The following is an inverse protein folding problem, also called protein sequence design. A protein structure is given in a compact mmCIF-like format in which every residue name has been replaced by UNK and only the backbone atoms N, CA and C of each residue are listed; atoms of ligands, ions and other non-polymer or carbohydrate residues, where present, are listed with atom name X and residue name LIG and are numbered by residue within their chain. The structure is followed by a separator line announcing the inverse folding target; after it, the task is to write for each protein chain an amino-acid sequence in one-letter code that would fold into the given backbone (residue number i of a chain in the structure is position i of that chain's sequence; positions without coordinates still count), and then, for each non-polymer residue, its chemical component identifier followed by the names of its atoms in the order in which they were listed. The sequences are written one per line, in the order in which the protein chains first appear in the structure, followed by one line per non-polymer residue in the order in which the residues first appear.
data_IF_289675443246
#
_entry.id   IF_289675443246
#
_cell.length_a   1.000
_cell.length_b   1.000
_cell.length_c   1.000
_cell.angle_alpha   90.00
_cell.angle_beta   90.00
_cell.angle_gamma   90.00
#
_symmetry.space_group_name_H-M   'P 1'
#
loop_
_entity.id
_entity.type
_entity.pdbx_description
1 polymer ?
#
# COMPACT_ATOMS: atom_id res chain seq x y z
N UNK A 1 -17.73 12.98 11.92
CA UNK A 1 -17.64 12.34 10.41
C UNK A 1 -17.43 11.06 10.46
N UNK A 2 -18.23 10.00 10.23
CA UNK A 2 -18.22 9.03 10.32
C UNK A 2 -17.40 8.63 9.60
N UNK A 3 -15.74 7.99 9.25
CA UNK A 3 -15.64 7.37 8.40
C UNK A 3 -15.40 6.25 7.22
N UNK A 4 -16.14 6.72 6.23
CA UNK A 4 -17.26 5.60 5.47
C UNK A 4 -15.95 4.51 4.74
N UNK A 5 -15.43 3.39 5.16
CA UNK A 5 -15.20 2.06 4.31
C UNK A 5 -15.31 2.17 2.69
N UNK A 6 -14.48 2.46 2.01
CA UNK A 6 -14.53 2.34 0.46
C UNK A 6 -13.66 0.81 -0.20
N UNK A 7 -13.70 -0.11 0.93
CA UNK A 7 -12.97 -1.35 0.68
C UNK A 7 -14.07 -1.94 1.02
N UNK A 8 -14.67 -3.34 0.26
CA UNK A 8 -15.18 -4.49 0.75
C UNK A 8 -14.46 -5.68 0.58
N UNK A 9 -14.26 -6.71 1.14
CA UNK A 9 -13.77 -7.86 1.37
C UNK A 9 -14.33 -9.07 0.28
N UNK A 10 -14.33 -9.50 -0.85
CA UNK A 10 -15.52 -9.87 -1.16
C UNK A 10 -14.84 -11.90 -1.38
N UNK A 11 -15.08 -12.64 -1.77
CA UNK A 11 -14.33 -13.96 -1.96
C UNK A 11 -14.72 -14.41 -3.49
N UNK A 12 -13.65 -14.89 -4.06
CA UNK A 12 -13.64 -15.53 -5.44
C UNK A 12 -14.31 -16.38 -5.45
N UNK A 13 -14.22 -16.74 -6.67
CA UNK A 13 -15.01 -18.55 -7.40
C UNK A 13 -14.20 -19.64 -6.35
N UNK A 14 -13.24 -19.42 -6.42
CA UNK A 14 -12.30 -20.31 -5.93
C UNK A 14 -12.27 -20.46 -4.52
N UNK A 15 -12.84 -19.70 -3.79
CA UNK A 15 -12.76 -19.56 -2.48
C UNK A 15 -11.90 -18.68 -1.68
N UNK A 16 -10.70 -17.68 -2.11
CA UNK A 16 -9.93 -16.60 -1.58
C UNK A 16 -10.79 -15.72 -1.61
N UNK A 17 -9.75 -14.44 -0.46
CA UNK A 17 -10.36 -13.15 -0.87
C UNK A 17 -10.02 -12.54 -1.39
N UNK A 18 -10.49 -11.50 -1.84
CA UNK A 18 -9.93 -10.19 -2.29
C UNK A 18 -10.84 -8.72 -1.94
N UNK A 19 -9.90 -7.69 -2.05
CA UNK A 19 -10.67 -6.31 -1.50
C UNK A 19 -10.68 -5.72 -2.93
N UNK A 20 -12.14 -5.29 -2.84
CA UNK A 20 -12.93 -4.43 -4.24
C UNK A 20 -13.46 -2.97 -3.54
N UNK A 21 -12.84 -2.12 -4.04
CA UNK A 21 -13.19 -0.42 -4.14
C UNK A 21 -14.04 -0.60 -4.43
N UNK A 22 -15.80 0.19 -4.06
CA UNK A 22 -16.49 0.67 -4.03
C UNK A 22 -16.58 1.65 -4.98
N UNK A 23 -15.96 2.65 -4.53
CA UNK A 23 -15.75 3.77 -5.57
C UNK A 23 -15.53 3.56 -6.94
N UNK A 24 -13.96 3.09 -7.01
CA UNK A 24 -13.43 2.68 -8.63
C UNK A 24 -13.33 1.78 -9.15
N UNK A 25 -14.44 0.38 -7.78
CA UNK A 25 -15.09 -0.73 -8.95
C UNK A 25 -13.65 -1.39 -9.21
N UNK A 26 -12.69 -1.15 -8.66
CA UNK A 26 -11.03 -1.71 -8.72
C UNK A 26 -10.84 -3.13 -7.75
N UNK A 27 -10.34 -4.06 -8.28
CA UNK A 27 -10.13 -5.55 -7.19
C UNK A 27 -8.76 -5.27 -6.77
N UNK A 28 -8.89 -5.89 -6.00
CA UNK A 28 -7.10 -5.70 -5.30
C UNK A 28 -7.01 -7.05 -4.52
N UNK A 29 -5.74 -7.48 -5.38
CA UNK A 29 -5.09 -8.68 -4.06
C UNK A 29 -4.65 -8.61 -2.64
N UNK A 30 -4.18 -7.46 -1.91
CA UNK A 30 -3.61 -6.86 -0.99
C UNK A 30 -3.41 -5.39 -1.09
N UNK A 31 -3.39 -4.97 0.44
CA UNK A 31 -3.87 -3.61 0.75
C UNK A 31 -3.03 -3.54 1.76
N UNK A 32 -2.01 -2.18 1.85
CA UNK A 32 -1.03 -2.51 2.97
C UNK A 32 -0.79 -0.65 3.37
N UNK A 33 -0.37 -0.22 4.32
CA UNK A 33 -0.15 1.22 4.63
C UNK A 33 1.91 0.93 4.42
N UNK A 34 2.48 2.11 4.24
CA UNK A 34 3.85 2.24 4.46
C UNK A 34 3.95 3.63 5.63
N UNK A 35 4.86 3.51 6.07
CA UNK A 35 4.59 4.69 7.02
C UNK A 35 6.31 5.19 7.62
N UNK A 36 6.52 6.43 7.30
CA UNK A 36 8.06 6.42 7.70
C UNK A 36 7.53 8.21 8.81
N UNK A 37 8.12 7.59 10.04
CA UNK A 37 8.27 8.63 11.47
C UNK A 37 8.66 10.03 10.68
N UNK A 38 7.99 11.40 11.70
CA UNK A 38 8.17 12.40 11.68
C UNK A 38 9.55 12.54 12.78
N UNK A 39 10.77 12.02 12.23
CA UNK A 39 11.79 12.66 13.61
C UNK A 39 12.49 13.50 13.28
N UNK A 40 13.09 14.22 11.83
CA UNK A 40 14.24 15.02 11.83
C UNK A 40 12.99 16.28 10.42
N UNK A 41 12.16 15.33 9.76
CA UNK A 41 11.54 15.82 8.63
C UNK A 41 9.73 15.32 8.95
N UNK A 42 9.04 15.98 7.93
CA UNK A 42 7.75 15.86 8.15
C UNK A 42 7.42 13.90 7.93
N UNK A 43 6.61 13.31 8.78
CA UNK A 43 6.65 11.92 8.68
C UNK A 43 5.68 11.93 7.35
N UNK A 44 5.55 10.19 6.42
CA UNK A 44 4.78 9.88 5.97
C UNK A 44 4.03 9.01 5.49
N UNK A 45 2.83 8.91 5.34
CA UNK A 45 1.92 7.79 4.84
C UNK A 45 1.66 7.29 3.55
N UNK A 46 1.91 6.20 3.69
CA UNK A 46 1.07 5.59 2.47
C UNK A 46 0.44 4.76 2.12
N UNK A 47 -0.90 4.84 1.64
CA UNK A 47 -1.62 3.16 1.01
C UNK A 47 -1.54 2.75 -0.25
N UNK A 48 -1.26 1.52 -0.48
CA UNK A 48 -0.62 0.63 -1.67
C UNK A 48 -1.45 -0.83 -1.70
N UNK A 49 -2.23 -0.49 -3.14
CA UNK A 49 -2.78 -1.88 -3.11
C UNK A 49 -1.93 -2.27 -4.56
N UNK A 50 -1.95 -4.23 -4.40
CA UNK A 50 -1.40 -4.55 -5.94
C UNK A 50 -2.45 -4.99 -6.59
N UNK A 51 -2.50 -5.33 -7.80
CA UNK A 51 -4.49 -5.35 -8.56
C UNK A 51 -4.44 -6.80 -8.59
N UNK A 52 -5.61 -7.39 -8.59
CA UNK A 52 -5.83 -8.46 -7.79
C UNK A 52 -5.21 -9.82 -9.60
N UNK A 53 -5.62 -9.15 -10.45
CA UNK A 53 -5.01 -10.17 -11.71
C UNK A 53 -3.66 -9.40 -12.32
N UNK A 54 -3.01 -10.36 -13.06
CA UNK A 54 -1.35 -9.67 -14.12
C UNK A 54 -2.60 -9.07 -15.14
N UNK A 55 -1.80 -8.46 -15.68
CA UNK A 55 -1.95 -7.54 -16.83
C UNK A 55 -1.56 -8.81 -17.86
N UNK A 56 -2.78 -9.35 -19.02
CA UNK A 56 -2.76 -10.44 -19.96
C UNK A 56 -1.67 -10.03 -20.88
N UNK A 57 -0.64 -10.68 -21.04
CA UNK A 57 0.46 -10.14 -22.13
C UNK A 57 2.28 -9.81 -21.64
N UNK A 58 2.01 -9.01 -20.16
CA UNK A 58 3.50 -8.30 -19.77
C UNK A 58 3.86 -9.30 -18.57
N UNK A 59 2.77 -10.44 -17.91
CA UNK A 59 3.31 -10.77 -16.76
C UNK A 59 3.65 -9.58 -15.18
N UNK A 60 3.10 -8.66 -15.73
CA UNK A 60 3.22 -7.38 -14.74
C UNK A 60 2.58 -7.31 -13.66
N UNK A 61 3.14 -7.03 -12.33
CA UNK A 61 2.41 -6.80 -11.43
C UNK A 61 1.86 -5.38 -11.08
N UNK A 62 0.65 -4.86 -11.65
CA UNK A 62 0.24 -3.73 -11.17
C UNK A 62 0.32 -3.04 -9.55
N UNK A 63 0.87 -1.98 -9.13
CA UNK A 63 0.57 -1.26 -7.80
C UNK A 63 -0.02 -0.08 -8.11
N UNK A 64 -1.01 0.07 -7.18
CA UNK A 64 -1.52 1.24 -7.20
C UNK A 64 -1.33 1.92 -6.08
N UNK A 65 -1.01 3.36 -5.63
CA UNK A 65 -0.91 4.05 -4.38
C UNK A 65 -2.06 4.79 -4.58
N UNK A 66 -3.05 4.66 -3.14
CA UNK A 66 -4.37 4.64 -3.10
C UNK A 66 -4.88 6.20 -2.65
N UNK A 67 -3.56 6.36 -1.19
CA UNK A 67 -3.64 7.70 -0.86
C UNK A 67 -2.49 7.85 0.20
N UNK A 68 -2.52 9.13 0.38
CA UNK A 68 -1.05 9.98 1.70
C UNK A 68 -1.12 10.55 2.04
N UNK A 69 -0.57 10.95 3.14
CA UNK A 69 -0.41 11.68 4.06
C UNK A 69 0.79 12.54 4.72
N UNK A 70 1.36 13.52 4.84
CA UNK A 70 2.13 14.10 5.43
C UNK A 70 1.83 14.72 6.84
N UNK A 71 2.86 14.83 7.81
CA UNK A 71 2.70 15.54 8.81
C UNK A 71 4.19 15.52 9.76
N UNK A 72 4.18 16.66 10.38
CA UNK A 72 5.46 16.68 11.56
C UNK A 72 5.25 16.16 12.44
N UNK A 73 3.65 16.89 13.81
CA UNK A 73 3.25 16.81 14.34
C UNK A 73 3.00 15.05 14.73
N UNK A 74 3.60 14.36 15.57
CA UNK A 74 3.49 12.81 15.44
C UNK A 74 1.70 12.25 16.30
N UNK A 75 1.75 13.37 16.73
CA UNK A 75 0.14 12.98 17.23
C UNK A 75 -1.17 13.13 16.21
N UNK A 76 -0.80 13.91 15.64
CA UNK A 76 -1.18 13.54 14.39
C UNK A 76 -1.33 13.07 13.04
N UNK A 77 -0.08 12.71 13.38
CA UNK A 77 0.44 12.00 12.01
C UNK A 77 -0.14 10.88 12.22
N UNK A 78 0.04 10.19 13.73
CA UNK A 78 -1.02 8.60 14.05
C UNK A 78 -2.38 8.71 13.82
N UNK A 79 -3.33 9.85 13.97
CA UNK A 79 -4.14 10.14 13.60
C UNK A 79 -4.30 9.73 12.34
N UNK A 80 -3.58 10.80 11.53
CA UNK A 80 -4.22 10.82 10.25
C UNK A 80 -3.57 9.25 9.58
N UNK A 81 -2.86 8.62 9.84
CA UNK A 81 -2.61 7.29 9.45
C UNK A 81 -3.95 6.28 10.09
N UNK A 82 -4.23 6.46 11.01
CA UNK A 82 -5.25 5.46 11.69
C UNK A 82 -6.74 5.85 10.96
N UNK A 83 -6.71 7.58 10.31
CA UNK A 83 -7.78 7.65 9.32
C UNK A 83 -7.85 7.16 8.30
N UNK A 84 -6.81 6.90 7.28
CA UNK A 84 -6.55 6.22 6.53
C UNK A 84 -6.33 4.72 6.31
N UNK A 85 -6.14 4.46 7.61
CA UNK A 85 -6.45 2.79 7.59
C UNK A 85 -7.64 2.84 7.97
N UNK A 86 -8.30 3.16 8.67
CA UNK A 86 -10.00 3.12 8.72
C UNK A 86 -10.90 3.25 7.35
N UNK A 87 -10.49 3.95 6.39
CA UNK A 87 -11.03 4.61 5.15
C UNK A 87 -10.73 2.79 4.04
N UNK A 88 -9.69 2.65 4.44
CA UNK A 88 -9.11 1.50 3.54
C UNK A 88 -9.09 0.41 4.38
N UNK A 89 -9.96 0.05 5.27
CA UNK A 89 -9.88 -1.31 5.74
C UNK A 89 -11.49 -1.79 5.24
N UNK A 90 -11.47 -3.23 4.98
CA UNK A 90 -12.56 -3.74 5.19
C UNK A 90 -13.48 -3.46 6.16
N UNK A 91 -14.49 -3.66 6.43
CA UNK A 91 -15.35 -4.06 7.64
C UNK A 91 -15.15 -5.37 8.33
N UNK A 92 -14.62 -4.82 9.62
CA UNK A 92 -14.32 -5.87 10.65
C UNK A 92 -12.65 -6.23 10.64
N UNK A 93 -12.02 -5.79 9.82
CA UNK A 93 -10.55 -5.79 8.86
C UNK A 93 -10.06 -4.75 9.67
N UNK A 94 -8.26 -5.00 9.67
CA UNK A 94 -7.53 -3.89 9.59
C UNK A 94 -6.33 -4.00 8.28
N UNK A 95 -6.55 -3.03 7.33
CA UNK A 95 -5.05 -3.06 6.83
C UNK A 95 -3.41 -3.05 7.76
N UNK A 96 -2.63 -3.52 7.65
CA UNK A 96 -1.33 -3.91 8.38
C UNK A 96 -0.60 -2.36 7.41
N UNK A 97 0.11 -1.65 8.75
CA UNK A 97 1.11 -0.71 8.64
C UNK A 97 2.23 -1.51 8.62
N UNK A 98 3.23 -1.24 7.80
CA UNK A 98 4.84 -1.52 7.42
C UNK A 98 6.12 -0.28 8.08
N UNK A 99 6.94 -0.38 8.68
CA UNK A 99 7.43 0.79 8.57
C UNK A 99 8.94 0.46 9.42
N UNK A 100 9.49 1.88 9.55
CA UNK A 100 11.09 1.50 10.41
C UNK A 100 10.30 1.13 11.91
N UNK A 101 10.69 0.22 12.67
CA UNK A 101 10.49 -0.09 14.15
C UNK A 101 11.47 -0.26 15.23
N UNK A 102 12.54 0.32 14.63
CA UNK A 102 13.93 0.84 15.45
C UNK A 102 14.19 1.60 16.04
N UNK A 103 13.54 2.73 15.91
CA UNK A 103 13.60 4.05 16.89
C UNK A 103 12.74 4.06 18.24
N UNK A 104 13.18 3.81 18.92
CA UNK A 104 12.54 3.70 20.51
C UNK A 104 12.01 4.52 20.80
N UNK A 105 12.31 6.11 20.54
CA UNK A 105 11.42 7.33 20.61
C UNK A 105 10.45 7.07 20.15
N UNK A 106 9.95 6.94 18.46
CA UNK A 106 8.54 6.39 18.18
C UNK A 106 7.56 5.57 18.55
N UNK A 107 8.23 4.51 18.91
CA UNK A 107 7.74 3.30 19.35
C UNK A 107 7.34 3.82 20.82
N UNK A 108 7.99 4.22 22.00
CA UNK A 108 7.49 4.81 22.87
C UNK A 108 5.81 5.40 22.75
N UNK A 109 6.08 6.66 21.85
CA UNK A 109 4.91 7.51 21.26
C UNK A 109 4.08 6.62 20.69
N UNK A 110 4.35 5.80 20.00
CA UNK A 110 2.92 4.59 19.34
C UNK A 110 2.77 3.70 20.37
N UNK A 111 3.28 3.42 21.72
CA UNK A 111 2.78 2.84 22.21
C UNK A 111 1.92 3.83 23.59
N UNK A 112 2.27 5.41 23.80
CA UNK A 112 1.70 5.93 24.48
C UNK A 112 0.48 6.36 23.51
N UNK A 113 0.33 6.80 22.53
CA UNK A 113 -0.74 6.53 21.78
C UNK A 113 -2.02 5.14 21.85
N UNK A 114 -1.64 4.03 21.93
CA UNK A 114 -2.29 3.09 22.14
C UNK A 114 -2.68 2.76 23.36
N UNK A 115 -2.19 3.07 24.49
CA UNK A 115 -2.47 3.53 25.80
C UNK A 115 -3.69 3.49 26.00
N UNK A 116 -3.63 5.01 25.41
CA UNK A 116 -5.38 5.85 25.49
C UNK A 116 -5.82 5.16 24.98
N UNK A 117 -6.12 4.39 23.65
CA UNK A 117 -6.46 3.90 22.99
C UNK A 117 -7.59 2.81 23.47
N UNK A 118 -6.40 1.88 24.08
CA UNK A 118 -6.97 0.96 24.79
C UNK A 118 -7.90 1.39 26.06
N UNK A 119 -7.43 2.22 26.51
CA UNK A 119 -8.56 2.46 28.24
C UNK A 119 -9.50 2.90 27.62
N UNK A 120 -10.20 3.22 26.38
CA UNK A 120 -11.66 3.88 25.67
C UNK A 120 -11.71 2.51 24.90
N UNK A 121 -11.42 1.32 24.88
CA UNK A 121 -12.23 0.29 24.44
C UNK A 121 -11.67 0.79 22.83
N UNK A 122 -10.83 1.26 22.07
CA UNK A 122 -10.45 1.10 20.87
C UNK A 122 -9.07 0.35 20.51
N UNK A 123 -9.64 0.01 19.22
CA UNK A 123 -8.51 -1.11 18.81
C UNK A 123 -6.99 -0.41 18.66
N UNK A 124 -6.10 -0.70 18.98
CA UNK A 124 -5.07 -0.06 18.64
C UNK A 124 -4.29 -0.31 17.31
N UNK A 125 -3.35 1.05 17.40
CA UNK A 125 -2.83 1.24 15.60
C UNK A 125 -1.15 0.18 15.46
N UNK A 126 -0.48 -0.37 15.16
CA UNK A 126 0.42 -0.91 15.14
C UNK A 126 0.90 -1.11 14.05
N UNK A 127 2.46 -0.82 13.93
CA UNK A 127 3.61 -1.12 12.52
C UNK A 127 4.27 -1.89 13.06
N UNK A 128 4.06 -2.71 11.78
CA UNK A 128 4.78 -4.16 11.80
C UNK A 128 6.52 -3.63 10.88
N UNK A 129 7.27 -4.40 11.49
CA UNK A 129 8.77 -4.05 10.92
C UNK A 129 8.47 -4.44 9.19
N UNK A 130 9.29 -3.56 8.32
CA UNK A 130 9.10 -4.04 6.86
C UNK A 130 10.16 -5.22 6.87
N UNK A 131 10.19 -5.93 6.04
CA UNK A 131 10.81 -7.59 6.19
C UNK A 131 11.79 -7.35 5.59
N UNK A 132 12.21 -6.24 4.71
CA UNK A 132 13.50 -5.80 4.17
C UNK A 132 14.49 -5.01 5.14
N UNK A 133 13.77 -4.69 6.34
CA UNK A 133 15.33 -3.98 7.00
C UNK A 133 16.14 -4.17 7.81
N UNK A 134 15.93 -5.78 8.06
CA UNK A 134 16.89 -6.60 8.31
C UNK A 134 18.08 -6.89 8.28
N UNK A 135 18.70 -6.36 7.11
CA UNK A 135 19.97 -6.90 6.45
C UNK A 135 20.45 -5.20 6.19
N UNK A 136 21.68 -5.23 6.41
CA UNK A 136 22.47 -3.84 6.36
C UNK A 136 22.50 -3.13 4.62
N UNK A 137 22.93 -4.21 3.55
CA UNK A 137 22.49 -4.13 2.29
C UNK A 137 21.09 -3.76 1.60
N UNK A 138 20.43 -3.47 2.45
CA UNK A 138 19.07 -2.97 1.89
C UNK A 138 18.48 -1.51 1.74
N UNK A 139 19.70 -1.02 2.29
CA UNK A 139 19.56 0.41 2.33
C UNK A 139 19.27 0.92 0.36
N UNK A 140 20.00 -0.17 -0.18
CA UNK A 140 19.52 0.48 -1.93
C UNK A 140 18.42 -0.33 -2.54
N UNK A 141 17.88 -1.11 -1.29
CA UNK A 141 16.96 -1.88 -1.78
C UNK A 141 15.73 -1.16 -1.97
N UNK A 142 15.31 -0.25 -1.21
CA UNK A 142 13.76 0.43 -1.50
C UNK A 142 14.56 1.18 -2.86
N UNK A 143 15.11 2.11 -3.25
CA UNK A 143 15.21 2.88 -4.10
C UNK A 143 15.85 2.05 -5.27
N UNK A 144 16.45 0.87 -5.42
CA UNK A 144 16.08 -0.01 -6.87
C UNK A 144 14.52 -0.23 -6.87
N UNK A 145 14.06 -0.83 -5.87
CA UNK A 145 12.56 -1.49 -6.33
C UNK A 145 11.46 -0.35 -7.12
N UNK A 146 11.53 1.07 -6.17
CA UNK A 146 11.04 1.74 -6.73
C UNK A 146 11.33 2.16 -8.46
N UNK A 147 12.59 2.51 -8.48
CA UNK A 147 13.05 2.48 -9.97
C UNK A 147 12.72 1.76 -10.73
N UNK A 148 12.69 0.34 -10.41
CA UNK A 148 12.26 -0.48 -10.92
C UNK A 148 10.41 -0.66 -11.77
N UNK A 149 9.96 0.04 -10.63
CA UNK A 149 8.66 -0.17 -11.18
C UNK A 149 7.88 1.32 -11.73
N UNK A 150 9.14 2.65 -11.73
CA UNK A 150 8.74 3.36 -12.57
C UNK A 150 9.86 3.67 -13.52
N UNK A 151 10.72 2.86 -13.73
CA UNK A 151 11.91 3.44 -15.24
C UNK A 151 11.37 1.83 -16.35
N UNK A 152 10.25 0.97 -16.05
CA UNK A 152 9.96 -0.18 -16.95
C UNK A 152 10.07 -0.25 -17.99
N UNK A 153 9.18 1.35 -18.35
CA UNK A 153 8.79 1.74 -19.64
C UNK A 153 7.05 1.28 -19.17
N UNK A 154 6.82 0.32 -18.41
CA UNK A 154 5.17 -0.48 -18.70
C UNK A 154 4.77 -0.07 -17.64
N UNK A 155 4.42 1.84 -16.91
CA UNK A 155 3.76 2.18 -15.82
C UNK A 155 2.49 0.97 -14.59
N UNK A 156 4.02 0.37 -14.08
CA UNK A 156 3.45 -0.57 -13.44
C UNK A 156 3.14 0.26 -11.66
N UNK A 157 3.67 1.33 -11.74
CA UNK A 157 3.35 2.23 -10.38
C UNK A 157 2.17 3.24 -10.78
N UNK A 158 0.93 3.08 -10.38
CA UNK A 158 -0.26 3.69 -10.92
C UNK A 158 -0.26 4.99 -9.65
N UNK A 159 -0.92 5.87 -9.35
CA UNK A 159 -0.89 6.98 -8.69
C UNK A 159 -1.98 7.49 -8.51
N UNK A 160 -3.31 7.11 -8.11
CA UNK A 160 -4.45 7.87 -7.78
C UNK A 160 -3.94 9.74 -7.04
N UNK A 161 -5.08 10.46 -7.45
CA UNK A 161 -4.57 11.77 -6.86
C UNK A 161 -3.53 12.07 -5.93
N UNK A 162 -2.54 12.09 -6.36
CA UNK A 162 -1.66 12.10 -5.23
C UNK A 162 -0.20 13.59 -5.75
N UNK A 163 0.49 14.26 -4.45
CA UNK A 163 1.72 14.38 -4.61
C UNK A 163 2.88 13.79 -4.99
N UNK A 164 2.44 12.76 -4.33
CA UNK A 164 3.89 11.51 -4.36
C UNK A 164 4.96 11.41 -5.91
N UNK A 165 4.28 11.82 -7.26
CA UNK A 165 4.61 11.66 -8.23
C UNK A 165 5.98 12.45 -8.49
N UNK A 166 5.21 13.83 -7.72
CA UNK A 166 6.17 15.00 -7.70
C UNK A 166 7.48 14.81 -7.03
N UNK A 167 7.51 14.62 -6.22
CA UNK A 167 8.83 13.89 -5.27
C UNK A 167 9.48 13.08 -5.94
N UNK A 168 8.67 11.73 -6.33
CA UNK A 168 9.63 10.82 -7.06
C UNK A 168 9.89 11.17 -8.06
N UNK A 169 9.91 12.16 -8.86
CA UNK A 169 10.61 12.67 -9.92
C UNK A 169 11.19 13.61 -9.90
N UNK A 170 11.53 14.33 -8.74
CA UNK A 170 12.55 15.43 -8.23
C UNK A 170 13.46 14.23 -7.69
N UNK A 171 12.99 13.13 -6.87
CA UNK A 171 14.35 12.53 -6.25
C UNK A 171 15.24 11.52 -7.71
N UNK A 172 14.24 10.94 -8.70
CA UNK A 172 15.05 10.41 -9.69
C UNK A 172 15.96 10.94 -10.61
N UNK A 173 15.64 12.46 -10.11
CA UNK A 173 16.65 13.73 -11.08
C UNK A 173 17.97 14.05 -10.43
N UNK A 174 17.56 13.34 -8.74
CA UNK A 174 18.97 13.47 -8.25
C UNK A 174 19.34 12.54 -7.71
N UNK A 175 20.74 12.08 -7.44
CA UNK A 175 21.47 10.86 -6.98
C UNK A 175 20.55 10.64 -6.00
N UNK A 176 19.65 9.34 -5.42
CA UNK A 176 19.16 9.07 -4.14
C UNK A 176 20.72 9.20 -3.44
N UNK A 177 20.44 10.15 -2.03
CA UNK A 177 21.33 10.07 -1.03
C UNK A 177 20.97 8.00 -0.68
N UNK A 178 22.39 7.86 -0.18
CA UNK A 178 22.74 6.22 0.28
C UNK A 178 21.65 5.87 1.12
N UNK A 179 21.18 7.00 2.47
CA UNK A 179 19.82 7.12 3.18
C UNK A 179 18.69 7.25 2.91
N UNK A 180 17.57 6.33 2.67
CA UNK A 180 16.56 6.24 2.21
C UNK A 180 15.95 7.00 3.27
N UNK A 181 16.05 6.76 4.30
CA UNK A 181 15.52 7.54 5.76
C UNK A 181 15.72 8.82 5.75
N UNK A 182 16.45 9.68 4.79
CA UNK A 182 16.06 10.86 4.57
C UNK A 182 14.99 11.21 4.09
N UNK A 183 14.48 10.50 3.30
CA UNK A 183 13.39 10.86 2.35
C UNK A 183 11.71 10.36 3.06
N UNK A 184 11.52 10.54 3.42
CA UNK A 184 9.99 9.52 4.35
C UNK A 184 9.11 9.14 3.22
N UNK A 185 8.91 10.27 1.76
CA UNK A 185 7.96 9.80 1.38
C UNK A 185 8.29 8.37 0.72
N UNK A 186 9.87 8.41 -0.11
CA UNK A 186 10.24 7.22 -0.01
C UNK A 186 10.66 5.93 0.76
N UNK A 187 11.11 6.09 1.83
CA UNK A 187 10.91 5.37 2.80
C UNK A 187 9.32 4.99 2.98
N UNK A 188 8.03 5.43 3.11
CA UNK A 188 7.16 4.71 3.95
C UNK A 188 6.27 4.11 1.81
N UNK A 189 7.13 4.60 0.67
CA UNK A 189 6.45 3.74 -0.38
C UNK A 189 7.29 2.57 -0.42
N UNK A 190 8.64 2.64 -0.19
CA UNK A 190 9.32 1.61 -0.01
C UNK A 190 9.09 0.45 0.54
N UNK A 191 8.21 0.56 2.16
CA UNK A 191 8.08 -0.17 3.37
C UNK A 191 6.69 -1.02 2.40
N UNK A 192 5.70 0.06 1.90
CA UNK A 192 4.60 -0.72 1.15
C UNK A 192 4.94 -1.69 0.09
N UNK A 193 5.42 -0.88 -1.01
CA UNK A 193 6.57 -2.07 -2.31
C UNK A 193 6.84 -3.07 -1.82
N UNK A 194 7.74 -3.23 -0.50
CA UNK A 194 8.91 -4.27 -0.19
C UNK A 194 8.10 -5.59 -0.06
N UNK A 195 6.41 -5.41 0.26
CA UNK A 195 5.59 -6.32 1.04
C UNK A 195 4.67 -6.46 -0.43
N UNK A 196 4.07 -5.79 -0.68
CA UNK A 196 3.14 -6.12 -1.96
C UNK A 196 3.93 -6.60 -3.49
N UNK A 197 5.17 -6.46 -3.22
CA UNK A 197 5.82 -7.34 -4.62
C UNK A 197 6.28 -8.87 -4.15
N UNK A 198 6.21 -9.10 -2.90
CA UNK A 198 6.14 -10.75 -2.72
C UNK A 198 4.80 -11.05 -2.65
N UNK A 199 3.43 -10.55 -2.79
CA UNK A 199 2.28 -10.89 -3.61
C UNK A 199 1.78 -11.59 -5.02
N UNK A 200 1.39 -12.96 -5.32
CA UNK A 200 1.68 -13.31 -6.78
C UNK A 200 0.13 -13.16 -6.96
N UNK A 201 0.24 -12.20 -8.41
CA UNK A 201 -1.11 -11.97 -8.70
C UNK A 201 -1.75 -13.07 -9.40
N UNK A 202 -3.13 -13.44 -9.52
CA UNK A 202 -3.87 -14.24 -9.96
C UNK A 202 -3.72 -14.36 -11.58
N UNK A 203 -3.33 -14.92 -12.53
CA UNK A 203 -3.90 -15.15 -14.01
C UNK A 203 -5.69 -15.06 -14.46
N UNK A 204 -5.70 -14.49 -14.96
CA UNK A 204 -6.74 -14.22 -15.55
C UNK A 204 -7.44 -15.52 -16.23
N UNK A 205 -8.38 -16.44 -15.91
CA UNK A 205 -8.41 -17.52 -16.34
C UNK A 205 -8.50 -17.00 -17.57
N UNK A 206 -8.90 -17.83 -18.72
CA UNK A 206 -9.51 -17.43 -19.90
C UNK A 206 -11.19 -17.62 -20.02
N UNK A 207 -11.49 -16.02 -19.65
CA UNK A 207 -13.27 -16.64 -19.42
C UNK A 207 -13.98 -16.73 -20.01
N UNK A 208 -15.30 -17.21 -19.59
CA UNK A 208 -16.30 -17.45 -19.05
C UNK A 208 -17.05 -16.67 -20.67
N UNK A 209 -16.08 -15.32 -21.14
CA UNK A 209 -16.71 -14.58 -22.01
C UNK A 209 -16.99 -15.36 -23.26
N UNK A 210 -15.88 -16.43 -23.56
CA UNK A 210 -16.78 -17.66 -24.21
C UNK A 210 -17.60 -18.16 -24.16
N UNK A 211 -18.07 -18.58 -23.01
CA UNK A 211 -19.14 -18.94 -22.58
C UNK A 211 -20.66 -18.25 -22.48
N UNK A 212 -20.35 -16.95 -22.74
CA UNK A 212 -20.91 -16.00 -22.58
C UNK A 212 -21.95 -15.63 -23.80
N UNK A 213 -20.67 -15.66 -24.55
CA UNK A 213 -20.68 -14.83 -26.24
C UNK A 213 -21.37 -16.32 -26.65
N UNK A 214 -21.54 -17.09 -26.03
CA UNK A 214 -21.60 -19.16 -27.22
C UNK A 214 -23.53 -18.90 -26.98
N UNK A 215 -23.75 -18.15 -25.46
CA UNK A 215 -24.76 -18.55 -25.36
C UNK A 215 -25.93 -17.49 -25.81
N UNK A 216 -24.91 -16.30 -26.19
CA UNK A 216 -25.50 -14.70 -26.35
C UNK A 216 -25.75 -15.36 -28.18
N UNK A 217 -24.63 -15.70 -28.93
CA UNK A 217 -24.78 -16.11 -30.45
C UNK A 217 -25.70 -16.95 -30.72
N UNK A 218 -26.33 -17.91 -30.07
CA UNK A 218 -27.42 -18.88 -30.18
C UNK A 218 -26.61 -20.09 -31.64
N UNK A 219 -25.47 -20.44 -31.53
CA UNK A 219 -24.51 -21.45 -32.30
C UNK A 219 -24.92 -22.53 -31.37
N UNK A 220 -25.11 -23.73 -31.83
CA UNK A 220 -25.19 -25.33 -31.72
C UNK A 220 -23.81 -25.49 -32.27
N UNK A 221 -23.24 -26.64 -31.88
CA UNK A 221 -22.04 -27.59 -32.32
C UNK A 221 -22.85 -28.10 -33.44
#
# INVERSE_FOLDING_TARGET
MDVINIIEKKIYADGEPYYFNLETKEKYGEIVGGLAWPETTDGFVVIAAVDLFEDTGLEARHIRVLAEANESDINTFLRRALKLQRHFSPFMETIRFYGDTTSPAMMEFLDQFNRDRRHRGITPFYVTEAPQLKAPQKLEFYPQLIRKYTQSGRKILHFCDTALPGYLMGLLREEISRNILDHPPIAALGYALGVLSTWKPRKREPEVRAKYERVLTGNPV
#
